data_IF_622505317207
#
_entry.id   IF_622505317207
#
_cell.length_a   1.000
_cell.length_b   1.000
_cell.length_c   1.000
_cell.angle_alpha   90.00
_cell.angle_beta   90.00
_cell.angle_gamma   90.00
#
_symmetry.space_group_name_H-M   'P 1'
#
loop_
_entity.id
_entity.type
_entity.pdbx_description
1 polymer ?
#
# COMPACT_ATOMS: atom_id res chain seq x y z
N UNK A 1 8.74 -17.56 -38.04
CA UNK A 1 8.85 -17.86 -36.69
C UNK A 1 9.01 -16.80 -35.75
N UNK A 2 9.46 -15.43 -35.77
CA UNK A 2 9.25 -14.22 -34.96
C UNK A 2 8.33 -13.53 -34.52
N UNK A 3 7.22 -13.67 -34.99
CA UNK A 3 5.71 -13.76 -34.35
C UNK A 3 5.23 -14.77 -33.52
N UNK A 4 5.68 -15.62 -33.30
CA UNK A 4 5.49 -16.92 -32.11
C UNK A 4 6.29 -16.08 -30.84
N UNK A 5 7.19 -15.15 -31.22
CA UNK A 5 8.48 -15.46 -30.15
C UNK A 5 7.87 -14.07 -29.31
N UNK A 6 6.71 -12.99 -29.78
CA UNK A 6 6.73 -12.06 -29.33
C UNK A 6 5.86 -12.18 -27.78
N UNK A 7 6.44 -11.40 -26.77
CA UNK A 7 6.34 -11.69 -25.48
C UNK A 7 5.07 -10.59 -24.64
N UNK A 8 5.18 -9.42 -25.37
CA UNK A 8 4.66 -8.24 -25.03
C UNK A 8 3.90 -7.42 -25.63
N UNK A 9 2.88 -7.11 -25.92
CA UNK A 9 2.22 -6.34 -26.67
C UNK A 9 1.35 -4.93 -25.90
N UNK A 10 1.77 -3.93 -26.05
CA UNK A 10 1.52 -2.93 -25.83
C UNK A 10 0.44 -2.26 -26.88
N UNK A 11 -1.06 -1.77 -26.52
CA UNK A 11 -2.12 -1.15 -27.98
C UNK A 11 -2.96 -0.10 -26.95
N UNK A 12 -2.07 0.46 -26.16
CA UNK A 12 -2.64 1.95 -25.56
C UNK A 12 -3.09 2.60 -26.17
N UNK A 13 -4.35 3.54 -26.43
CA UNK A 13 -4.46 4.76 -26.84
C UNK A 13 -3.37 5.65 -27.29
N UNK A 14 -2.65 6.31 -27.89
CA UNK A 14 -1.54 7.16 -27.73
C UNK A 14 -2.55 8.21 -27.87
N UNK A 15 -2.54 9.64 -27.16
CA UNK A 15 -3.21 10.67 -27.04
C UNK A 15 -2.56 11.64 -28.23
N UNK A 16 -1.07 11.03 -29.04
CA UNK A 16 -1.00 11.94 -30.22
C UNK A 16 -1.81 11.72 -31.55
N UNK A 17 -2.00 9.94 -31.42
CA UNK A 17 -2.41 9.89 -32.72
C UNK A 17 -3.73 9.28 -33.31
N UNK A 18 -5.17 9.47 -31.70
CA UNK A 18 -6.12 9.21 -31.96
C UNK A 18 -7.05 7.81 -32.17
N UNK A 19 -5.83 7.18 -32.85
CA UNK A 19 -6.04 5.85 -33.18
C UNK A 19 -6.78 5.33 -32.55
N UNK A 20 -7.61 4.28 -32.31
CA UNK A 20 -8.72 3.00 -31.59
C UNK A 20 -8.91 2.25 -31.71
N UNK A 21 -8.22 0.96 -31.70
CA UNK A 21 -8.40 -0.25 -31.65
C UNK A 21 -10.04 -0.78 -31.73
N UNK A 22 -10.83 -1.39 -32.68
CA UNK A 22 -12.57 -1.99 -32.73
C UNK A 22 -12.11 -3.40 -32.25
N UNK A 23 -10.74 -4.31 -32.80
CA UNK A 23 -11.26 -5.39 -32.67
C UNK A 23 -9.62 -5.85 -32.76
N UNK A 24 -9.01 -6.60 -32.04
CA UNK A 24 -7.70 -7.56 -31.71
C UNK A 24 -8.24 -8.96 -32.48
N UNK A 25 -8.37 -9.26 -33.40
CA UNK A 25 -8.96 -10.50 -34.12
C UNK A 25 -7.02 -10.83 -35.01
N UNK A 26 -7.15 -12.02 -34.58
CA UNK A 26 -5.62 -12.41 -34.60
C UNK A 26 -4.76 -12.14 -33.55
N UNK A 27 -4.88 -11.53 -32.73
CA UNK A 27 -4.17 -12.00 -31.70
C UNK A 27 -4.00 -13.35 -30.54
N UNK A 28 -4.20 -14.23 -31.10
CA UNK A 28 -4.42 -15.58 -30.96
C UNK A 28 -3.01 -16.18 -31.27
N UNK A 29 -2.33 -16.18 -32.20
CA UNK A 29 -0.99 -16.12 -33.19
C UNK A 29 0.13 -16.04 -31.94
N UNK A 30 -0.12 -14.81 -31.24
CA UNK A 30 1.47 -14.19 -30.38
C UNK A 30 1.32 -16.12 -28.67
N UNK A 31 1.80 -17.29 -29.26
CA UNK A 31 1.32 -17.97 -28.73
C UNK A 31 2.04 -17.72 -27.17
N UNK A 32 3.14 -17.79 -27.05
CA UNK A 32 4.49 -16.35 -26.30
C UNK A 32 3.94 -15.81 -25.64
N UNK A 33 3.13 -14.86 -26.01
CA UNK A 33 2.59 -13.32 -25.43
C UNK A 33 2.26 -13.64 -23.48
N UNK A 34 3.39 -12.74 -23.22
CA UNK A 34 3.09 -12.94 -21.34
C UNK A 34 2.22 -11.32 -21.02
N UNK A 35 2.60 -10.58 -21.56
CA UNK A 35 1.67 -9.11 -21.48
C UNK A 35 1.26 -8.66 -22.56
N UNK A 36 -0.01 -8.43 -22.11
CA UNK A 36 -1.15 -7.69 -22.88
C UNK A 36 -1.47 -6.04 -22.56
N UNK A 37 -1.05 -5.18 -22.69
CA UNK A 37 -2.12 -4.10 -22.45
C UNK A 37 -2.78 -3.45 -24.17
N UNK A 38 -4.21 -3.39 -23.46
CA UNK A 38 -4.77 -2.97 -24.65
C UNK A 38 -6.02 -2.18 -24.56
N UNK A 39 -5.60 -1.32 -23.17
CA UNK A 39 -6.51 -0.25 -22.81
C UNK A 39 -6.84 0.57 -23.31
N UNK A 40 -8.19 1.82 -23.13
CA UNK A 40 -7.79 2.95 -24.33
C UNK A 40 -8.64 2.63 -25.00
N UNK A 41 -9.22 1.49 -25.47
CA UNK A 41 -9.78 1.44 -27.00
C UNK A 41 -11.37 1.06 -26.97
N UNK A 42 -11.88 0.71 -28.12
CA UNK A 42 -13.04 0.13 -28.43
C UNK A 42 -13.20 -1.13 -28.57
N UNK A 43 -12.58 -1.90 -27.74
CA UNK A 43 -12.82 -3.15 -27.78
C UNK A 43 -14.15 -4.15 -27.64
N UNK A 44 -14.74 -4.55 -28.52
CA UNK A 44 -16.23 -5.09 -28.03
C UNK A 44 -16.12 -6.57 -27.61
N UNK A 45 -15.04 -7.49 -27.92
CA UNK A 45 -14.75 -8.68 -27.58
C UNK A 45 -13.10 -8.65 -28.02
N UNK A 46 -13.24 -9.84 -26.99
CA UNK A 46 -11.12 -9.96 -26.59
C UNK A 46 -11.14 -11.55 -26.45
N UNK A 47 -10.61 -12.13 -27.83
CA UNK A 47 -10.15 -13.56 -27.34
C UNK A 47 -8.79 -14.00 -27.17
N UNK A 48 -8.66 -14.20 -26.19
CA UNK A 48 -7.16 -14.28 -25.46
C UNK A 48 -6.79 -16.22 -25.08
N UNK A 49 -7.53 -17.10 -25.55
CA UNK A 49 -7.93 -18.20 -25.10
C UNK A 49 -6.16 -19.00 -25.65
N UNK A 50 -5.97 -18.43 -26.91
CA UNK A 50 -4.34 -19.19 -27.16
C UNK A 50 -3.39 -18.75 -26.77
N UNK A 51 -3.63 -17.40 -25.72
CA UNK A 51 -2.13 -16.97 -25.11
C UNK A 51 -2.41 -17.34 -23.77
N UNK A 52 -2.05 -18.73 -23.59
CA UNK A 52 -1.96 -19.42 -22.41
C UNK A 52 -0.96 -19.14 -21.37
N UNK A 53 0.68 -18.52 -22.25
CA UNK A 53 1.34 -17.69 -21.00
C UNK A 53 1.24 -16.51 -20.79
N UNK A 54 -0.46 -15.84 -20.80
CA UNK A 54 -0.16 -14.34 -20.14
C UNK A 54 -0.21 -14.64 -18.72
N UNK A 55 0.74 -13.52 -18.31
CA UNK A 55 0.84 -13.38 -16.83
C UNK A 55 0.33 -12.00 -16.62
N UNK A 56 -0.05 -11.01 -17.49
CA UNK A 56 -0.62 -9.60 -17.14
C UNK A 56 -1.53 -9.34 -18.73
N UNK A 57 -2.79 -9.33 -17.97
CA UNK A 57 -3.45 -8.73 -18.94
C UNK A 57 -4.18 -7.69 -18.70
N UNK A 58 -4.16 -6.15 -19.05
CA UNK A 58 -4.95 -4.77 -19.05
C UNK A 58 -6.07 -4.66 -20.02
N UNK A 59 -7.34 -4.73 -20.24
CA UNK A 59 -8.15 -4.34 -21.08
C UNK A 59 -9.10 -3.62 -20.42
N UNK A 60 -8.71 -2.41 -20.03
CA UNK A 60 -9.28 -1.42 -18.95
C UNK A 60 -9.83 -0.73 -19.89
N UNK A 61 -10.93 -0.06 -19.76
CA UNK A 61 -11.50 1.03 -20.64
C UNK A 61 -11.95 0.78 -22.27
N UNK A 62 -12.62 -0.25 -21.93
CA UNK A 62 -12.94 -0.93 -23.15
C UNK A 62 -14.50 -0.88 -23.15
N UNK A 63 -15.60 -1.97 -24.24
CA UNK A 63 -16.54 -1.82 -24.69
C UNK A 63 -17.28 -3.52 -24.08
N UNK A 64 -16.01 -3.91 -23.77
CA UNK A 64 -16.09 -5.49 -23.25
C UNK A 64 -17.30 -6.15 -22.55
N UNK A 65 -18.44 -7.21 -23.09
CA UNK A 65 -19.41 -7.28 -22.25
C UNK A 65 -19.39 -9.03 -21.90
N UNK A 66 -18.29 -9.71 -22.38
CA UNK A 66 -17.84 -10.78 -21.95
C UNK A 66 -16.21 -10.84 -21.86
N UNK A 67 -15.42 -11.60 -21.22
CA UNK A 67 -13.98 -11.69 -20.90
C UNK A 67 -13.81 -13.03 -20.29
N UNK A 68 -13.53 -14.09 -21.17
CA UNK A 68 -13.07 -15.42 -20.87
C UNK A 68 -11.49 -15.60 -20.77
N UNK A 69 -11.30 -15.68 -19.65
CA UNK A 69 -9.55 -15.72 -18.87
C UNK A 69 -9.61 -17.05 -18.40
N UNK A 70 -10.14 -18.19 -18.65
CA UNK A 70 -10.29 -19.50 -18.17
C UNK A 70 -8.80 -20.33 -18.73
N UNK A 71 -8.42 -20.33 -20.27
CA UNK A 71 -7.14 -20.87 -20.35
C UNK A 71 -5.86 -20.12 -20.00
N UNK A 72 -6.14 -18.37 -19.35
CA UNK A 72 -4.78 -17.80 -18.64
C UNK A 72 -4.55 -17.94 -17.88
N UNK A 73 -4.07 -19.46 -17.05
CA UNK A 73 -3.81 -20.09 -15.16
C UNK A 73 -2.69 -19.04 -15.30
N UNK A 74 -1.94 -18.83 -15.46
CA UNK A 74 -0.77 -18.35 -15.75
C UNK A 74 -0.72 -16.47 -14.79
N UNK A 75 -2.19 -16.20 -15.21
CA UNK A 75 -2.38 -14.64 -14.71
C UNK A 75 -2.07 -14.46 -13.27
N UNK A 76 -1.06 -13.32 -13.51
CA UNK A 76 -0.49 -12.65 -12.22
C UNK A 76 -1.31 -11.60 -11.70
N UNK A 77 -1.48 -10.51 -13.22
CA UNK A 77 -2.52 -9.37 -12.96
C UNK A 77 -3.30 -9.19 -13.50
N UNK A 78 -4.58 -9.09 -13.37
CA UNK A 78 -6.24 -8.82 -14.45
C UNK A 78 -6.21 -7.51 -14.11
N UNK A 79 -6.88 -6.72 -15.18
CA UNK A 79 -7.09 -5.05 -14.93
C UNK A 79 -7.95 -5.13 -16.68
N UNK A 80 -9.50 -5.15 -15.93
CA UNK A 80 -10.71 -5.38 -16.86
C UNK A 80 -11.86 -3.76 -16.66
N UNK A 81 -10.93 -2.80 -15.76
CA UNK A 81 -11.92 -1.90 -15.30
C UNK A 81 -12.55 -0.99 -16.47
N UNK A 82 -13.26 -0.51 -16.46
CA UNK A 82 -14.43 0.39 -17.35
C UNK A 82 -15.00 0.11 -18.66
N UNK A 83 -15.95 -1.14 -18.26
CA UNK A 83 -16.03 -2.14 -19.51
C UNK A 83 -17.96 -2.12 -19.30
N UNK A 84 -18.42 -3.43 -19.77
CA UNK A 84 -19.75 -3.78 -19.56
C UNK A 84 -19.83 -5.31 -19.03
N UNK A 85 -19.06 -5.47 -18.16
CA UNK A 85 -19.12 -7.23 -17.80
C UNK A 85 -19.89 -7.07 -16.80
N UNK A 86 -21.18 -8.41 -16.88
CA UNK A 86 -22.04 -8.35 -15.96
C UNK A 86 -21.63 -9.32 -15.50
N UNK A 87 -20.76 -10.49 -16.20
CA UNK A 87 -19.93 -11.76 -15.45
C UNK A 87 -18.55 -11.94 -15.64
N UNK A 88 -17.40 -12.21 -14.52
CA UNK A 88 -16.37 -12.32 -14.54
C UNK A 88 -15.82 -13.58 -13.79
N UNK A 89 -15.55 -14.82 -14.69
CA UNK A 89 -14.90 -16.05 -13.85
C UNK A 89 -13.57 -16.10 -13.79
N UNK A 90 -12.53 -16.03 -12.90
CA UNK A 90 -11.18 -16.10 -12.30
C UNK A 90 -11.24 -17.32 -11.45
N UNK A 91 -11.85 -18.60 -11.39
CA UNK A 91 -11.57 -19.48 -10.76
C UNK A 91 -10.56 -20.20 -11.27
N UNK A 92 -10.14 -20.23 -12.69
CA UNK A 92 -9.07 -20.91 -12.92
C UNK A 92 -7.38 -20.00 -12.61
N UNK A 93 -7.56 -18.95 -12.48
CA UNK A 93 -6.33 -17.83 -12.25
C UNK A 93 -5.98 -18.04 -10.84
N UNK A 94 -6.00 -19.08 -10.16
CA UNK A 94 -5.37 -19.13 -8.98
C UNK A 94 -3.98 -18.23 -8.43
N UNK A 95 -3.21 -18.05 -9.77
CA UNK A 95 -1.67 -16.97 -9.61
C UNK A 95 -2.45 -15.63 -9.00
N UNK A 96 -3.52 -15.52 -9.43
CA UNK A 96 -3.67 -13.95 -9.75
C UNK A 96 -3.53 -13.68 -7.87
N UNK A 97 -2.96 -12.19 -7.82
CA UNK A 97 -2.03 -11.04 -6.99
C UNK A 97 -2.94 -9.65 -7.12
N UNK A 98 -3.19 -9.39 -8.48
CA UNK A 98 -4.27 -8.14 -8.74
C UNK A 98 -5.24 -8.50 -9.35
N UNK A 99 -6.09 -7.73 -9.17
CA UNK A 99 -7.12 -8.09 -9.55
C UNK A 99 -8.33 -6.66 -9.57
N UNK A 100 -8.54 -6.22 -11.05
CA UNK A 100 -9.42 -5.04 -10.82
C UNK A 100 -10.26 -4.83 -11.96
N UNK A 101 -11.72 -4.86 -10.89
CA UNK A 101 -13.11 -4.98 -12.43
C UNK A 101 -13.80 -3.96 -11.88
N UNK A 102 -13.08 -2.60 -11.61
CA UNK A 102 -14.39 -1.60 -11.25
C UNK A 102 -14.69 -1.23 -12.59
N UNK A 103 -15.85 -0.39 -12.52
CA UNK A 103 -16.75 0.17 -13.37
C UNK A 103 -17.90 -1.15 -14.40
N UNK A 104 -18.22 -1.82 -13.76
CA UNK A 104 -18.85 -2.53 -14.44
C UNK A 104 -20.26 -2.80 -14.01
N UNK A 105 -20.77 -4.14 -14.70
CA UNK A 105 -22.24 -4.54 -14.48
C UNK A 105 -22.28 -5.90 -13.52
N UNK A 106 -21.37 -6.49 -12.85
CA UNK A 106 -21.31 -7.17 -12.32
C UNK A 106 -22.09 -7.06 -11.18
N UNK A 107 -22.99 -8.56 -10.90
CA UNK A 107 -23.76 -8.89 -10.00
C UNK A 107 -23.15 -9.74 -8.54
N UNK A 108 -22.60 -10.76 -9.12
CA UNK A 108 -21.49 -11.24 -8.49
C UNK A 108 -20.15 -11.76 -8.88
N UNK A 109 -19.37 -11.81 -8.13
CA UNK A 109 -17.80 -11.98 -7.86
C UNK A 109 -17.44 -13.11 -7.06
N UNK A 110 -16.65 -13.87 -7.71
CA UNK A 110 -16.43 -15.70 -6.67
C UNK A 110 -14.78 -14.89 -6.66
N UNK A 111 -14.14 -15.01 -5.77
CA UNK A 111 -12.85 -14.72 -5.61
C UNK A 111 -11.93 -16.10 -4.74
N UNK A 112 -12.84 -17.04 -4.36
CA UNK A 112 -12.62 -18.13 -3.44
C UNK A 112 -11.27 -18.71 -3.60
N UNK A 113 -11.10 -19.06 -5.22
CA UNK A 113 -10.17 -19.62 -5.68
C UNK A 113 -8.59 -18.38 -6.07
N UNK A 114 -8.61 -17.76 -5.89
CA UNK A 114 -7.31 -16.20 -5.84
C UNK A 114 -7.19 -16.10 -4.52
N UNK A 115 -6.33 -17.32 -4.05
CA UNK A 115 -6.19 -17.20 -2.12
C UNK A 115 -4.42 -16.36 -2.11
N UNK A 116 -4.20 -16.31 -3.24
CA UNK A 116 -2.86 -15.11 -3.49
C UNK A 116 -3.04 -13.61 -3.52
N UNK A 117 -4.46 -13.27 -3.99
CA UNK A 117 -4.78 -11.63 -4.22
C UNK A 117 -4.22 -10.75 -2.84
N UNK A 118 -3.48 -9.72 -3.62
CA UNK A 118 -3.20 -9.06 -2.55
C UNK A 118 -3.99 -7.50 -3.06
N UNK A 119 -4.22 -7.17 -4.11
CA UNK A 119 -5.54 -5.95 -4.88
C UNK A 119 -6.76 -6.99 -4.99
N UNK A 120 -7.52 -6.13 -4.52
CA UNK A 120 -9.29 -6.04 -5.09
C UNK A 120 -9.61 -5.23 -4.73
N UNK A 121 -9.89 -4.50 -6.46
CA UNK A 121 -11.09 -3.33 -7.02
C UNK A 121 -12.04 -4.24 -7.43
N UNK A 122 -13.22 -3.39 -6.99
CA UNK A 122 -14.62 -4.00 -7.65
C UNK A 122 -15.71 -2.89 -7.43
N UNK A 123 -14.71 -1.83 -7.13
CA UNK A 123 -15.38 -0.26 -7.07
C UNK A 123 -17.09 -0.07 -8.54
N UNK A 124 -17.44 0.44 -7.97
CA UNK A 124 -18.58 0.77 -8.90
C UNK A 124 -19.49 -0.70 -9.66
N UNK A 125 -20.12 -1.49 -9.05
CA UNK A 125 -20.72 -2.77 -9.51
C UNK A 125 -21.86 -3.07 -9.15
N UNK A 126 -22.53 -3.77 -9.12
CA UNK A 126 -24.03 -4.42 -8.65
C UNK A 126 -23.68 -5.59 -7.54
N UNK A 127 -22.56 -5.68 -6.98
CA UNK A 127 -22.36 -6.62 -5.98
C UNK A 127 -23.49 -6.48 -4.69
N UNK A 128 -23.89 -7.67 -4.54
CA UNK A 128 -24.91 -7.47 -3.28
C UNK A 128 -24.25 -8.54 -2.67
N UNK A 129 -23.29 -9.42 -2.54
CA UNK A 129 -22.58 -9.81 -1.73
C UNK A 129 -21.13 -9.82 -2.07
N UNK A 130 -20.07 -10.28 -0.97
CA UNK A 130 -18.73 -10.29 -1.36
C UNK A 130 -18.05 -11.25 -0.35
N UNK A 131 -17.62 -12.70 -0.78
CA UNK A 131 -16.81 -13.12 0.35
C UNK A 131 -15.71 -13.05 -0.31
N UNK A 132 -14.37 -12.53 0.88
CA UNK A 132 -13.14 -12.51 0.72
C UNK A 132 -12.15 -13.59 1.66
N UNK A 133 -12.99 -14.10 2.64
CA UNK A 133 -12.37 -15.03 3.74
C UNK A 133 -11.59 -15.84 3.46
N UNK A 134 -11.15 -16.01 1.98
CA UNK A 134 -10.03 -16.98 1.33
C UNK A 134 -8.66 -16.12 1.13
N UNK A 135 -8.92 -14.64 0.64
CA UNK A 135 -7.77 -13.71 0.54
C UNK A 135 -7.29 -13.49 1.63
N UNK A 136 -6.82 -14.17 2.16
CA UNK A 136 -5.98 -14.03 3.15
C UNK A 136 -4.74 -13.18 3.50
N UNK A 137 -4.38 -12.71 2.14
CA UNK A 137 -3.32 -11.88 1.52
C UNK A 137 -3.92 -10.64 1.27
N UNK A 138 -4.91 -10.19 1.27
CA UNK A 138 -5.44 -8.90 1.04
C UNK A 138 -4.73 -7.83 1.77
N UNK A 139 -4.41 -6.54 1.02
CA UNK A 139 -3.82 -5.76 1.57
C UNK A 139 -4.68 -4.67 1.21
N UNK A 140 -5.23 -4.79 0.31
CA UNK A 140 -6.08 -3.44 -0.51
C UNK A 140 -7.39 -4.09 -0.71
N UNK A 141 -8.61 -3.09 -0.41
CA UNK A 141 -9.44 -3.74 -1.37
C UNK A 141 -10.46 -2.56 -1.22
N UNK A 142 -11.07 -2.47 -2.19
CA UNK A 142 -12.26 -1.46 -2.36
C UNK A 142 -13.39 -2.31 -2.89
N UNK A 143 -14.56 -1.76 -2.54
CA UNK A 143 -15.76 -2.22 -2.88
C UNK A 143 -16.82 -1.41 -2.42
N UNK A 144 -16.02 -0.18 -2.84
CA UNK A 144 -17.28 1.12 -2.76
C UNK A 144 -18.19 1.03 -4.06
N UNK A 145 -19.26 1.54 -3.58
CA UNK A 145 -19.98 2.12 -5.00
C UNK A 145 -20.62 0.21 -5.16
N UNK A 146 -21.66 -0.46 -4.29
CA UNK A 146 -22.14 -1.68 -4.92
C UNK A 146 -23.13 -1.30 -4.04
N UNK A 147 -23.65 -2.96 -4.01
CA UNK A 147 -25.04 -3.44 -3.12
C UNK A 147 -24.97 -4.08 -2.00
N UNK A 148 -24.18 -4.52 -1.12
CA UNK A 148 -22.95 -5.05 0.01
C UNK A 148 -24.07 -4.86 1.20
N UNK A 149 -24.96 -5.63 1.87
CA UNK A 149 -25.65 -5.30 3.00
C UNK A 149 -24.40 -5.67 3.92
N UNK A 150 -23.93 -6.71 4.00
CA UNK A 150 -22.73 -7.10 4.77
C UNK A 150 -21.46 -7.32 4.67
N UNK A 151 -20.19 -7.24 5.22
CA UNK A 151 -18.96 -7.26 4.55
C UNK A 151 -18.08 -7.86 5.70
N UNK A 152 -17.87 -9.26 6.11
CA UNK A 152 -16.50 -9.71 6.92
C UNK A 152 -15.13 -9.47 6.28
N UNK A 153 -14.41 -8.77 6.90
CA UNK A 153 -12.88 -8.51 6.81
C UNK A 153 -11.88 -9.48 7.99
N UNK A 154 -12.69 -10.16 8.72
CA UNK A 154 -12.03 -10.47 9.66
C UNK A 154 -10.82 -11.34 9.47
N UNK A 155 -10.89 -11.96 8.44
CA UNK A 155 -9.64 -13.06 7.78
C UNK A 155 -8.59 -12.16 7.53
N UNK A 156 -8.62 -10.94 6.82
CA UNK A 156 -7.66 -10.33 6.10
C UNK A 156 -7.33 -9.53 6.52
N UNK A 157 -6.27 -9.98 7.53
CA UNK A 157 -5.32 -9.53 8.88
C UNK A 157 -4.28 -8.57 8.17
N UNK A 158 -4.03 -8.78 7.03
CA UNK A 158 -3.13 -7.60 6.31
C UNK A 158 -3.45 -6.52 5.23
N UNK A 159 -4.94 -6.18 5.17
CA UNK A 159 -5.55 -4.88 4.80
C UNK A 159 -5.14 -3.62 5.83
N UNK A 160 -4.08 -2.85 4.64
CA UNK A 160 -4.29 -1.50 5.21
C UNK A 160 -4.56 -0.12 4.09
N UNK A 161 -5.52 -0.83 3.68
CA UNK A 161 -6.39 -0.01 2.64
C UNK A 161 -7.83 -0.79 2.76
N UNK A 162 -8.86 -0.34 2.90
CA UNK A 162 -10.18 -1.01 2.84
C UNK A 162 -11.27 0.59 2.90
N UNK A 163 -11.40 0.70 1.39
CA UNK A 163 -12.68 1.25 0.66
C UNK A 163 -14.09 0.19 0.76
N UNK A 164 -15.36 0.71 1.56
CA UNK A 164 -16.51 -0.02 1.26
C UNK A 164 -17.66 0.75 1.17
N UNK A 165 -17.14 2.18 1.13
CA UNK A 165 -18.16 3.12 1.16
C UNK A 165 -19.32 2.95 -0.12
N UNK A 166 -20.31 4.01 0.11
CA UNK A 166 -21.86 3.52 -1.10
C UNK A 166 -21.85 1.96 -0.96
N UNK A 167 -22.77 1.58 0.25
CA UNK A 167 -22.99 0.23 0.64
C UNK A 167 -24.25 0.41 1.57
N UNK A 168 -24.89 -0.58 1.68
CA UNK A 168 -25.42 -0.70 2.67
C UNK A 168 -25.31 -1.20 4.12
N UNK A 169 -24.34 -1.84 4.40
CA UNK A 169 -23.36 -2.17 5.38
C UNK A 169 -24.34 -1.43 6.63
N UNK A 170 -24.82 -2.53 7.65
CA UNK A 170 -25.10 -2.14 8.67
C UNK A 170 -24.21 -2.30 9.83
N UNK A 171 -23.58 -2.72 9.65
CA UNK A 171 -22.49 -3.20 10.55
C UNK A 171 -21.03 -3.69 10.40
N UNK A 172 -20.02 -3.21 10.49
CA UNK A 172 -18.44 -2.97 10.04
C UNK A 172 -17.18 -3.44 11.08
N UNK A 173 -16.81 -4.94 11.33
CA UNK A 173 -15.68 -5.34 12.10
C UNK A 173 -14.32 -5.26 11.46
N UNK A 174 -14.23 -4.49 11.92
CA UNK A 174 -12.01 -4.35 11.94
C UNK A 174 -11.32 -3.92 12.25
N UNK A 175 -12.01 -4.95 13.88
CA UNK A 175 -11.08 -5.43 15.11
C UNK A 175 -9.58 -5.74 14.84
N UNK A 176 -10.25 -6.98 13.36
CA UNK A 176 -9.01 -7.88 13.36
C UNK A 176 -7.44 -7.16 12.09
N UNK A 177 -8.16 -6.49 11.76
CA UNK A 177 -7.79 -5.22 10.89
C UNK A 177 -6.67 -4.34 11.51
N UNK A 178 -5.93 -4.96 11.82
CA UNK A 178 -4.63 -4.00 12.77
C UNK A 178 -3.52 -3.51 11.84
N UNK A 179 -3.37 -3.62 10.85
CA UNK A 179 -2.37 -2.59 9.95
C UNK A 179 -3.10 -1.75 8.99
N UNK A 180 -4.66 -0.95 9.46
CA UNK A 180 -5.40 -0.29 8.67
C UNK A 180 -4.50 0.91 8.75
N UNK A 181 -4.31 1.53 7.55
CA UNK A 181 -4.26 3.02 7.67
C UNK A 181 -4.95 3.94 6.99
N UNK A 182 -5.87 3.58 6.02
CA UNK A 182 -7.06 4.49 5.29
C UNK A 182 -8.14 3.31 5.44
N UNK A 183 -9.82 3.76 5.85
CA UNK A 183 -10.88 3.10 5.98
C UNK A 183 -11.90 4.10 5.73
N UNK A 184 -12.35 3.87 4.22
CA UNK A 184 -13.32 4.70 3.88
C UNK A 184 -14.92 3.64 3.76
N UNK A 185 -15.57 4.25 4.68
CA UNK A 185 -16.55 2.98 5.32
C UNK A 185 -17.90 4.48 4.66
N UNK A 186 -17.47 5.63 4.13
CA UNK A 186 -18.80 6.59 4.38
C UNK A 186 -20.46 5.99 3.60
N UNK A 187 -21.16 6.64 3.76
CA UNK A 187 -22.39 6.48 3.10
C UNK A 187 -22.83 5.02 3.51
N UNK A 188 -22.79 4.32 4.11
CA UNK A 188 -23.48 3.31 4.91
C UNK A 188 -24.75 3.15 5.97
N UNK A 189 -25.20 2.68 6.46
CA UNK A 189 -26.20 2.55 7.84
C UNK A 189 -25.60 2.58 8.60
N UNK A 190 -23.92 2.21 9.26
CA UNK A 190 -23.30 1.79 10.12
C UNK A 190 -23.67 2.59 11.42
N UNK A 191 -24.21 1.90 12.92
CA UNK A 191 -24.24 2.61 13.78
C UNK A 191 -23.43 2.91 14.98
N UNK A 192 -22.11 2.04 14.78
CA UNK A 192 -21.41 2.03 15.66
C UNK A 192 -20.11 1.36 14.73
N UNK A 193 -18.31 1.90 15.22
CA UNK A 193 -17.31 2.03 14.82
C UNK A 193 -16.59 1.41 15.76
N UNK A 194 -15.88 0.20 15.44
CA UNK A 194 -14.72 -0.28 16.85
C UNK A 194 -13.51 0.23 15.77
N UNK A 195 -12.65 1.10 16.81
CA UNK A 195 -11.15 1.29 16.05
C UNK A 195 -10.41 1.23 16.99
N UNK A 196 -10.71 0.64 18.27
CA UNK A 196 -9.34 0.27 19.43
C UNK A 196 -8.25 -0.50 18.68
N UNK A 197 -8.44 -0.56 17.93
CA UNK A 197 -7.53 -2.15 17.39
C UNK A 197 -6.63 -1.84 16.12
N UNK A 198 -6.83 -0.14 15.39
CA UNK A 198 -6.66 0.65 14.53
C UNK A 198 -5.80 1.31 14.55
N UNK A 199 -4.33 1.03 15.25
CA UNK A 199 -3.22 1.97 16.23
C UNK A 199 -2.86 2.75 14.57
N UNK A 200 -2.59 1.88 13.82
CA UNK A 200 -2.38 2.63 12.59
C UNK A 200 -2.83 3.91 11.05
N UNK A 201 -4.00 3.80 11.87
CA UNK A 201 -4.84 4.31 11.04
C UNK A 201 -4.56 6.18 11.21
N UNK A 202 -4.78 6.36 9.63
CA UNK A 202 -4.38 8.04 9.35
C UNK A 202 -5.36 8.75 8.70
N UNK A 203 -5.91 8.05 7.82
CA UNK A 203 -7.33 8.29 7.23
C UNK A 203 -8.59 7.71 7.38
N UNK A 204 -9.49 8.22 8.30
CA UNK A 204 -10.96 7.68 8.54
C UNK A 204 -12.04 8.67 7.50
N UNK A 205 -12.51 8.12 6.78
CA UNK A 205 -13.72 8.89 6.39
C UNK A 205 -15.06 7.84 6.66
N UNK A 206 -16.05 8.15 7.32
CA UNK A 206 -17.26 7.73 7.89
C UNK A 206 -18.01 8.43 7.90
N UNK A 207 -18.37 9.65 7.16
CA UNK A 207 -19.43 10.42 6.82
C UNK A 207 -20.81 9.43 6.13
N UNK A 208 -21.85 10.33 6.48
CA UNK A 208 -22.94 9.61 5.82
C UNK A 208 -23.48 8.66 6.42
N UNK A 209 -22.87 8.53 7.84
CA UNK A 209 -23.76 6.94 8.68
C UNK A 209 -24.70 7.36 9.67
N UNK A 210 -24.71 6.60 10.51
CA UNK A 210 -25.99 6.66 11.91
C UNK A 210 -24.90 6.77 13.15
N UNK A 211 -23.79 6.51 13.33
CA UNK A 211 -22.82 6.92 14.29
C UNK A 211 -23.44 7.89 15.62
N UNK A 212 -23.49 7.05 16.64
CA UNK A 212 -23.75 8.19 17.85
C UNK A 212 -22.74 8.57 18.72
N UNK A 213 -21.40 7.66 18.44
CA UNK A 213 -20.58 8.31 19.25
C UNK A 213 -19.24 7.41 18.09
N UNK A 214 -17.91 8.19 18.57
CA UNK A 214 -16.56 7.94 17.74
C UNK A 214 -15.92 7.80 18.55
N UNK A 215 -15.06 6.66 18.75
CA UNK A 215 -13.32 6.94 20.25
C UNK A 215 -12.72 6.65 19.16
N UNK A 216 -11.72 7.47 19.18
CA UNK A 216 -10.58 7.47 18.67
C UNK A 216 -9.07 7.73 19.32
N UNK A 217 -8.98 7.52 20.60
CA UNK A 217 -8.60 7.84 21.93
C UNK A 217 -7.64 6.64 21.78
N UNK A 218 -7.16 5.95 20.69
CA UNK A 218 -5.92 4.45 20.47
C UNK A 218 -5.49 4.98 19.17
N UNK A 219 -6.26 6.07 18.34
CA UNK A 219 -5.68 5.74 16.91
C UNK A 219 -5.20 7.43 16.95
N UNK A 220 -3.76 7.36 17.40
CA UNK A 220 -2.99 8.32 17.62
C UNK A 220 -2.52 9.13 15.99
N UNK A 221 -2.62 8.12 15.11
CA UNK A 221 -1.96 8.72 14.04
C UNK A 221 -2.99 9.17 13.09
N UNK A 222 -4.28 9.78 13.52
CA UNK A 222 -4.88 10.27 12.66
C UNK A 222 -4.54 11.37 12.10
N UNK A 223 -4.69 11.78 10.69
CA UNK A 223 -4.26 13.35 10.00
C UNK A 223 -6.24 13.95 9.57
N UNK A 224 -7.04 13.04 8.70
CA UNK A 224 -7.93 13.55 8.09
C UNK A 224 -9.01 12.31 8.54
N UNK A 225 -10.14 13.18 9.33
CA UNK A 225 -11.14 12.85 9.58
C UNK A 225 -12.43 13.09 8.74
N UNK A 226 -12.91 12.38 8.25
CA UNK A 226 -14.57 12.99 7.75
C UNK A 226 -15.61 12.31 8.52
N UNK A 227 -16.33 12.65 9.39
CA UNK A 227 -17.19 11.97 10.10
C UNK A 227 -18.57 12.82 9.73
N UNK A 228 -18.43 13.57 8.73
CA UNK A 228 -20.21 14.12 8.30
C UNK A 228 -21.05 13.92 8.44
N UNK A 229 -22.14 14.20 8.79
CA UNK A 229 -23.28 13.33 8.80
C UNK A 229 -23.78 12.57 9.37
N UNK A 230 -23.41 12.66 10.57
CA UNK A 230 -24.15 11.48 11.22
C UNK A 230 -24.51 12.09 12.65
N UNK A 231 -24.56 11.29 13.70
CA UNK A 231 -25.32 11.49 15.11
C UNK A 231 -24.40 11.74 16.14
N UNK A 232 -23.23 12.35 15.75
CA UNK A 232 -22.27 12.25 17.07
C UNK A 232 -23.02 13.39 18.14
N UNK A 233 -22.57 13.10 19.01
CA UNK A 233 -22.59 14.28 20.34
C UNK A 233 -21.64 14.99 20.93
N UNK A 234 -20.42 14.31 21.17
CA UNK A 234 -19.03 14.78 21.37
C UNK A 234 -17.86 13.75 19.97
N UNK A 235 -16.49 14.68 20.87
CA UNK A 235 -15.63 14.20 20.05
C UNK A 235 -14.30 14.45 20.49
N UNK A 236 -13.54 13.33 20.58
CA UNK A 236 -11.94 13.65 21.61
C UNK A 236 -11.22 13.27 20.61
N UNK A 237 -10.53 14.20 19.76
CA UNK A 237 -8.87 13.63 18.98
C UNK A 237 -7.39 14.35 19.70
N UNK A 238 -8.07 14.56 21.25
CA UNK A 238 -6.70 15.46 22.00
C UNK A 238 -5.59 13.48 22.03
N UNK A 239 -5.86 12.44 21.94
CA UNK A 239 -4.95 12.05 21.64
C UNK A 239 -4.30 12.23 19.96
N UNK A 240 -4.64 12.39 18.96
CA UNK A 240 -4.49 12.90 17.94
C UNK A 240 -3.88 14.03 17.23
N UNK A 241 -2.13 14.32 17.87
CA UNK A 241 -1.63 15.97 17.31
C UNK A 241 -0.77 16.08 15.78
N UNK A 242 -1.24 15.20 15.39
CA UNK A 242 -1.46 15.58 13.92
C UNK A 242 -2.58 15.18 12.98
N UNK A 243 -3.54 15.51 13.95
CA UNK A 243 -4.79 16.03 13.06
C UNK A 243 -5.29 17.29 12.30
N UNK A 244 -4.88 16.99 11.40
CA UNK A 244 -5.05 18.31 10.82
C UNK A 244 -6.11 18.56 9.93
N UNK A 245 -7.40 18.15 9.41
CA UNK A 245 -7.92 18.17 8.78
C UNK A 245 -9.46 17.16 9.50
N UNK A 246 -10.36 17.76 10.62
CA UNK A 246 -11.75 17.44 11.05
C UNK A 246 -12.72 17.70 10.02
N UNK A 247 -13.46 16.93 9.29
CA UNK A 247 -15.19 17.39 9.14
C UNK A 247 -15.90 16.88 9.75
N UNK A 248 -16.50 17.34 10.68
CA UNK A 248 -17.95 16.56 11.32
C UNK A 248 -18.95 17.66 11.32
N UNK A 249 -18.96 18.28 10.33
CA UNK A 249 -20.16 19.27 10.06
C UNK A 249 -21.73 18.04 10.39
N UNK A 250 -23.03 18.80 10.29
CA UNK A 250 -24.23 17.67 9.68
C UNK A 250 -24.08 16.93 11.48
N UNK A 251 -23.86 16.94 12.29
CA UNK A 251 -24.24 16.05 13.69
C UNK A 251 -24.76 16.89 14.91
N UNK A 252 -24.85 16.42 15.80
CA UNK A 252 -25.63 17.21 17.25
C UNK A 252 -24.38 17.43 17.95
N UNK A 253 -22.92 17.84 17.60
CA UNK A 253 -22.16 17.84 18.93
C UNK A 253 -22.33 19.21 19.64
N UNK A 254 -21.87 19.04 21.06
CA UNK A 254 -22.05 19.98 22.14
C UNK A 254 -20.15 20.56 22.60
N UNK A 255 -19.58 19.50 21.72
CA UNK A 255 -18.04 19.87 22.38
C UNK A 255 -17.19 19.22 21.48
N UNK A 256 -16.35 19.46 20.35
CA UNK A 256 -14.82 18.66 20.11
C UNK A 256 -13.58 19.50 21.23
N UNK A 257 -13.14 17.81 21.43
CA UNK A 257 -11.80 18.48 21.87
C UNK A 257 -10.35 17.82 20.75
N UNK A 258 -9.63 18.79 20.62
CA UNK A 258 -8.46 18.80 19.84
C UNK A 258 -7.27 18.94 20.69
N UNK A 259 -6.27 18.12 19.83
CA UNK A 259 -4.64 17.89 20.81
C UNK A 259 -4.08 19.70 20.54
N UNK A 260 -3.47 19.78 21.57
CA UNK A 260 -2.51 20.90 21.72
C UNK A 260 -1.73 20.97 20.38
N UNK A 261 -1.77 22.47 20.02
CA UNK A 261 -0.80 22.40 18.56
C UNK A 261 -1.61 22.50 17.39
N UNK A 262 -3.31 21.72 17.53
CA UNK A 262 -3.90 21.13 16.60
C UNK A 262 -4.50 23.06 15.97
N UNK A 263 -4.45 23.35 15.30
CA UNK A 263 -5.30 24.84 14.92
C UNK A 263 -6.95 24.70 14.39
N UNK A 264 -7.66 25.39 15.45
CA UNK A 264 -8.85 25.32 15.63
C UNK A 264 -10.01 25.34 14.47
N UNK A 265 -8.87 25.60 13.53
CA UNK A 265 -9.18 26.05 12.02
C UNK A 265 -9.36 24.94 11.20
N UNK A 266 -8.78 24.12 11.40
CA UNK A 266 -8.90 22.31 11.09
C UNK A 266 -9.95 21.59 11.17
N UNK A 267 -10.89 22.29 12.39
CA UNK A 267 -11.90 21.30 12.84
C UNK A 267 -13.31 22.26 11.58
N UNK A 268 -13.58 21.38 10.80
CA UNK A 268 -15.05 22.20 9.96
C UNK A 268 -16.69 21.39 10.28
N UNK A 269 -17.28 22.54 10.68
CA UNK A 269 -18.35 21.67 11.23
C UNK A 269 -19.69 23.37 11.25
N UNK A 270 -20.64 23.28 11.10
CA UNK A 270 -21.77 24.16 10.47
C UNK A 270 -22.00 25.20 11.14
N UNK A 271 -21.40 26.58 11.45
CA UNK A 271 -21.17 27.48 12.05
C UNK A 271 -22.41 28.41 12.22
N UNK A 272 -23.63 28.02 10.57
CA UNK A 272 -24.90 28.35 11.19
C UNK A 272 -25.79 27.34 12.08
N UNK A 273 -25.82 26.17 12.11
CA UNK A 273 -26.29 25.45 12.75
C UNK A 273 -25.69 25.51 14.47
N UNK A 274 -24.27 25.16 14.72
CA UNK A 274 -24.06 24.81 15.34
C UNK A 274 -23.03 26.09 16.45
N UNK A 275 -23.43 27.36 16.53
CA UNK A 275 -22.52 28.21 17.21
C UNK A 275 -22.52 28.29 18.73
N UNK A 276 -23.36 26.53 19.47
CA UNK A 276 -22.79 26.93 20.03
C UNK A 276 -21.82 25.32 20.65
N UNK A 277 -20.73 25.67 20.15
CA UNK A 277 -19.92 24.22 19.41
C UNK A 277 -18.42 24.42 20.37
N UNK A 278 -18.03 23.69 21.58
CA UNK A 278 -17.24 24.05 22.22
C UNK A 278 -15.78 23.13 21.84
N UNK A 279 -14.93 24.52 21.37
CA UNK A 279 -13.87 23.70 20.85
C UNK A 279 -12.60 23.74 21.81
N UNK A 280 -11.75 22.66 22.35
CA UNK A 280 -11.06 22.74 23.66
C UNK A 280 -9.94 22.04 23.29
N UNK A 281 -8.60 22.13 23.54
CA UNK A 281 -7.58 22.08 23.09
C UNK A 281 -7.19 20.97 24.55
N UNK A 282 -6.74 19.92 24.05
CA UNK A 282 -5.74 19.09 25.24
C UNK A 282 -4.43 18.70 25.44
N UNK A 283 -3.91 18.65 26.23
CA UNK A 283 -2.69 18.38 25.89
C UNK A 283 -2.27 17.21 25.81
N UNK A 284 -1.08 16.80 24.28
CA UNK A 284 -0.93 15.03 23.88
C UNK A 284 0.11 14.91 25.19
N UNK A 285 -0.39 13.50 25.62
CA UNK A 285 0.94 12.78 26.79
C UNK A 285 1.99 12.49 25.32
N UNK A 286 3.22 12.10 25.27
CA UNK A 286 4.28 11.59 24.96
C UNK A 286 3.64 10.22 24.86
N UNK A 287 4.69 9.39 23.21
CA UNK A 287 4.29 8.24 22.92
C UNK A 287 5.07 6.84 23.89
N UNK A 288 4.41 6.05 24.07
CA UNK A 288 5.28 4.85 24.83
C UNK A 288 5.66 4.15 24.45
N UNK A 289 6.69 3.49 24.88
CA UNK A 289 7.40 2.56 23.93
C UNK A 289 6.23 1.55 23.30
N UNK A 290 6.90 0.82 21.94
CA UNK A 290 5.77 0.16 21.46
C UNK A 290 4.77 -0.05 20.67
N UNK A 291 4.08 1.51 20.57
CA UNK A 291 3.02 2.49 20.50
C UNK A 291 3.30 2.74 19.10
N UNK A 292 2.76 3.30 18.09
CA UNK A 292 2.77 2.84 16.23
C UNK A 292 2.37 4.49 16.13
N UNK A 293 2.84 5.00 15.18
CA UNK A 293 2.61 6.25 14.47
C UNK A 293 2.25 5.85 13.12
N UNK A 294 1.63 6.39 12.34
CA UNK A 294 1.67 6.78 10.61
C UNK A 294 1.75 7.82 10.28
N UNK A 295 2.70 8.02 9.88
CA UNK A 295 2.98 9.65 8.86
C UNK A 295 3.05 8.94 7.58
N UNK A 296 1.72 10.00 6.36
CA UNK A 296 1.27 10.30 5.69
C UNK A 296 2.27 11.27 4.86
N UNK A 297 3.46 11.27 3.88
CA UNK A 297 3.90 12.66 3.38
C UNK A 297 3.08 13.22 1.65
N UNK A 298 2.11 14.07 1.97
CA UNK A 298 1.11 14.20 0.62
C UNK A 298 2.40 14.96 -0.50
N UNK A 299 3.54 15.33 -0.09
CA UNK A 299 4.57 15.83 -1.04
C UNK A 299 4.96 14.75 -2.06
N UNK A 300 5.41 13.37 -1.60
CA UNK A 300 5.58 12.44 -1.73
C UNK A 300 4.47 10.86 -2.11
N UNK A 301 3.21 11.32 -1.59
CA UNK A 301 2.55 10.21 -1.97
C UNK A 301 3.00 9.04 -1.05
N UNK A 302 3.57 9.08 0.38
CA UNK A 302 4.44 8.22 0.82
C UNK A 302 3.51 7.58 2.74
N UNK A 303 3.66 6.59 2.85
CA UNK A 303 2.93 5.81 4.11
C UNK A 303 4.39 5.22 4.60
N UNK A 304 4.75 6.27 5.76
CA UNK A 304 5.57 5.53 6.87
C UNK A 304 4.68 4.89 8.03
N UNK A 305 4.45 3.75 8.89
CA UNK A 305 4.70 3.21 9.93
C UNK A 305 5.60 2.91 10.67
N UNK A 306 5.30 3.67 12.02
CA UNK A 306 7.13 3.73 12.96
C UNK A 306 6.66 3.06 14.52
N UNK A 307 7.53 2.14 14.73
CA UNK A 307 7.34 2.12 16.20
C UNK A 307 8.58 2.61 17.23
N UNK A 308 7.88 3.58 18.48
CA UNK A 308 8.52 4.01 19.60
C UNK A 308 9.83 2.67 19.86
N UNK A 309 10.65 2.85 20.19
CA UNK A 309 11.57 2.19 20.44
C UNK A 309 12.51 3.21 21.62
N UNK A 310 12.15 4.22 21.33
CA UNK A 310 12.99 5.06 23.11
C UNK A 310 12.15 6.07 23.36
N UNK A 311 12.20 6.37 24.26
CA UNK A 311 10.76 7.53 25.06
C UNK A 311 11.63 8.28 26.16
N UNK A 312 13.35 8.33 26.07
CA UNK A 312 13.83 9.23 27.22
C UNK A 312 13.93 10.59 26.56
N UNK A 313 13.42 11.38 27.72
CA UNK A 313 13.62 13.18 26.94
C UNK A 313 15.00 12.80 26.51
N UNK A 314 14.74 13.30 25.19
CA UNK A 314 15.82 14.24 24.11
C UNK A 314 16.92 13.08 23.70
N UNK A 315 15.80 11.62 23.35
CA UNK A 315 16.83 10.53 22.63
C UNK A 315 15.83 9.88 22.60
N UNK A 316 14.60 10.09 21.85
CA UNK A 316 13.58 9.62 21.38
C UNK A 316 13.53 9.04 20.33
N UNK A 317 13.04 7.42 19.92
CA UNK A 317 13.95 7.35 19.21
C UNK A 317 12.41 5.91 18.69
N UNK A 318 12.59 5.76 17.24
CA UNK A 318 11.84 4.91 16.22
C UNK A 318 12.13 3.94 15.32
N UNK A 319 11.71 2.73 15.48
CA UNK A 319 12.18 1.95 14.04
C UNK A 319 10.94 2.11 13.18
N UNK A 320 11.61 2.27 12.21
CA UNK A 320 10.32 2.10 10.38
C UNK A 320 9.73 0.77 10.43
N UNK A 321 8.59 0.44 10.66
CA UNK A 321 8.41 -1.08 10.44
C UNK A 321 7.40 -1.14 9.33
N UNK A 322 7.14 0.02 8.55
CA UNK A 322 6.01 -0.50 7.38
C UNK A 322 6.20 0.59 6.55
N UNK A 323 6.50 0.51 5.47
CA UNK A 323 6.33 1.39 4.07
C UNK A 323 5.66 0.98 3.25
N UNK A 324 4.86 2.24 2.31
CA UNK A 324 4.35 1.74 1.09
C UNK A 324 4.12 3.20 0.41
N UNK A 325 4.10 2.74 -1.03
CA UNK A 325 3.55 4.01 -1.72
C UNK A 325 1.98 4.36 -1.47
N UNK A 326 1.32 5.27 -2.32
CA UNK A 326 0.09 5.35 -2.61
C UNK A 326 0.25 4.55 -3.56
N UNK A 327 -1.14 4.22 -4.22
CA UNK A 327 -1.75 3.41 -5.66
C UNK A 327 -1.66 4.79 -6.15
N UNK A 328 -2.24 5.80 -6.06
CA UNK A 328 -2.09 7.01 -6.80
C UNK A 328 -1.43 8.41 -6.97
N UNK A 329 0.05 7.81 -7.11
CA UNK A 329 0.97 8.59 -7.15
C UNK A 329 1.01 9.40 -8.74
N UNK A 330 1.51 10.15 -9.10
CA UNK A 330 1.62 11.22 -10.17
C UNK A 330 3.25 10.71 -10.67
N UNK A 331 3.52 11.35 -11.88
CA UNK A 331 4.76 10.80 -12.76
C UNK A 331 6.33 11.08 -11.65
N UNK A 332 6.36 11.88 -11.29
CA UNK A 332 7.29 12.60 -11.09
C UNK A 332 8.73 12.39 -10.11
N UNK A 333 8.63 11.19 -9.63
CA UNK A 333 9.70 11.03 -8.55
C UNK A 333 9.88 9.45 -7.86
N UNK A 334 11.37 8.79 -9.15
CA UNK A 334 11.76 7.74 -8.67
C UNK A 334 12.73 7.16 -7.97
N UNK A 335 12.96 8.51 -6.68
CA UNK A 335 14.11 7.98 -5.68
C UNK A 335 13.34 8.45 -4.52
N UNK A 336 13.43 8.06 -3.35
CA UNK A 336 12.75 8.02 -2.26
C UNK A 336 14.23 8.04 -1.34
N UNK A 337 13.37 8.81 0.11
CA UNK A 337 14.58 9.13 1.52
C UNK A 337 13.78 8.60 2.40
N UNK A 338 14.23 7.75 3.06
CA UNK A 338 13.61 7.57 4.31
C UNK A 338 13.80 9.06 5.47
N UNK A 339 12.62 9.41 6.26
CA UNK A 339 13.06 10.13 7.06
C UNK A 339 13.58 10.41 8.21
N UNK A 340 14.79 11.44 8.47
CA UNK A 340 15.73 11.19 9.64
C UNK A 340 14.94 10.98 10.65
N UNK A 341 14.25 11.98 11.14
CA UNK A 341 13.23 12.22 12.27
C UNK A 341 12.33 12.85 12.29
N UNK A 342 10.98 13.11 12.80
CA UNK A 342 9.41 13.56 12.88
C UNK A 342 9.43 14.46 13.99
N UNK A 343 8.50 15.21 14.08
CA UNK A 343 7.74 15.73 15.46
C UNK A 343 6.22 15.08 15.91
N UNK A 344 6.00 14.57 17.04
CA UNK A 344 4.57 14.39 17.45
C UNK A 344 4.60 15.10 18.68
N UNK A 345 3.29 15.91 18.30
CA UNK A 345 2.62 17.07 19.55
C UNK A 345 4.41 17.81 19.65
N UNK A 346 5.03 18.15 20.96
CA UNK A 346 6.03 18.89 20.97
C UNK A 346 7.32 17.64 21.41
N UNK A 347 7.44 16.28 21.06
CA UNK A 347 8.40 15.84 20.70
C UNK A 347 8.86 15.48 19.52
N UNK A 348 10.16 15.96 19.40
CA UNK A 348 10.90 14.50 18.15
C UNK A 348 11.51 13.68 18.12
N UNK A 349 11.25 12.15 17.27
CA UNK A 349 11.25 11.51 17.42
C UNK A 349 12.61 10.86 16.24
N UNK A 350 13.83 10.26 16.53
CA UNK A 350 15.24 10.33 15.42
C UNK A 350 14.80 8.98 15.05
N UNK A 351 14.14 8.53 13.86
CA UNK A 351 14.63 6.81 13.10
C UNK A 351 15.80 6.68 13.12
N UNK A 352 15.73 5.24 13.73
CA UNK A 352 17.28 4.85 14.02
C UNK A 352 17.92 3.56 13.45
N UNK A 353 16.24 3.10 13.00
CA UNK A 353 16.11 1.39 12.26
C UNK A 353 15.27 1.19 11.62
N UNK A 354 15.45 0.40 10.29
CA UNK A 354 14.84 0.04 9.47
C UNK A 354 14.00 -1.47 10.48
N UNK A 355 12.81 -2.04 10.22
CA UNK A 355 11.91 -3.11 11.03
C UNK A 355 11.92 -4.47 10.07
N UNK A 356 11.99 -5.19 10.43
CA UNK A 356 11.38 -6.64 9.71
C UNK A 356 10.55 -6.53 8.92
N UNK A 357 10.95 -6.65 7.67
CA UNK A 357 9.84 -6.79 6.35
C UNK A 357 9.45 -5.57 6.25
N UNK A 358 9.93 -4.59 6.64
CA UNK A 358 9.77 -2.77 6.50
C UNK A 358 9.16 -2.65 5.29
N UNK A 359 9.88 -3.01 4.18
CA UNK A 359 9.82 -2.62 2.28
C UNK A 359 8.97 -3.85 1.63
N UNK A 360 8.57 -4.93 2.47
CA UNK A 360 8.62 -5.99 1.74
C UNK A 360 7.29 -5.64 0.61
N UNK A 361 6.81 -4.69 1.15
CA UNK A 361 5.15 -4.20 0.22
C UNK A 361 5.61 -3.33 -0.69
N UNK A 362 6.76 -2.77 -1.23
CA UNK A 362 7.29 -1.82 -2.17
C UNK A 362 6.75 -2.12 -3.31
N UNK A 363 6.22 -1.20 -4.05
CA UNK A 363 5.56 -1.57 -5.22
C UNK A 363 4.94 -3.12 -5.67
N UNK A 364 3.91 -3.73 -4.53
CA UNK A 364 3.40 -4.68 -4.63
C UNK A 364 2.24 -4.24 -5.57
N UNK A 365 1.64 -3.09 -5.18
CA UNK A 365 0.82 -2.80 -5.60
C UNK A 365 0.71 -1.16 -7.02
N UNK A 366 2.24 -0.75 -7.21
CA UNK A 366 2.02 0.36 -7.61
C UNK A 366 1.60 -0.17 -9.46
N UNK A 367 0.65 0.61 -10.54
CA UNK A 367 0.33 0.56 -11.97
C UNK A 367 1.76 0.58 -12.21
N UNK A 368 2.10 -0.15 -13.34
CA UNK A 368 3.41 -0.15 -14.09
C UNK A 368 3.81 0.74 -14.27
N UNK A 369 3.66 2.70 -13.93
CA UNK A 369 4.39 4.10 -14.05
C UNK A 369 4.22 4.50 -12.97
N UNK A 370 4.28 3.70 -11.75
CA UNK A 370 4.55 4.42 -10.13
C UNK A 370 5.57 3.50 -9.17
N UNK A 371 6.53 3.03 -9.92
CA UNK A 371 7.45 2.27 -9.08
C UNK A 371 8.43 3.15 -8.70
N UNK A 372 8.78 2.65 -7.51
CA UNK A 372 10.26 3.28 -7.10
C UNK A 372 11.17 2.75 -6.76
N UNK A 373 11.83 2.97 -7.76
CA UNK A 373 12.97 2.32 -8.66
C UNK A 373 14.51 2.42 -7.52
N UNK A 374 14.08 3.49 -6.29
CA UNK A 374 15.60 3.65 -5.79
C UNK A 374 15.20 4.14 -4.20
N UNK A 375 16.13 3.69 -3.19
CA UNK A 375 15.88 3.82 -1.99
C UNK A 375 16.58 4.16 -1.10
N UNK A 376 16.83 6.01 -0.81
CA UNK A 376 18.29 5.95 -0.04
C UNK A 376 17.72 6.12 1.68
N UNK A 377 18.67 4.87 2.52
CA UNK A 377 18.33 4.72 3.85
C UNK A 377 19.50 6.09 4.74
N UNK A 378 18.86 7.15 5.56
CA UNK A 378 19.29 8.29 6.06
C UNK A 378 20.61 8.00 6.75
N UNK A 379 21.70 8.81 7.02
CA UNK A 379 22.55 8.66 7.96
C UNK A 379 22.27 9.18 9.89
N UNK A 380 21.08 8.65 10.25
CA UNK A 380 20.39 8.28 11.67
C UNK A 380 20.25 7.05 11.58
N UNK A 381 19.84 5.92 10.26
CA UNK A 381 19.68 4.77 11.09
C UNK A 381 20.93 4.16 10.99
N UNK A 382 20.95 2.93 12.07
CA UNK A 382 22.04 2.43 12.35
C UNK A 382 21.57 1.09 12.02
N UNK A 383 20.09 0.44 11.94
CA UNK A 383 20.44 -0.80 11.58
C UNK A 383 19.19 -1.40 10.66
N UNK A 384 19.19 -2.08 9.78
CA UNK A 384 18.33 -2.37 8.60
C UNK A 384 17.75 -4.48 9.48
N UNK A 385 16.82 -4.56 9.38
CA UNK A 385 16.17 -5.35 9.90
C UNK A 385 16.14 -6.48 9.36
N UNK A 386 15.83 -7.70 9.97
CA UNK A 386 15.63 -9.06 9.12
C UNK A 386 14.68 -9.21 7.73
N UNK A 387 15.14 -9.36 6.70
CA UNK A 387 14.07 -9.63 5.67
C UNK A 387 13.54 -7.75 5.38
N UNK A 388 14.00 -6.87 5.70
CA UNK A 388 13.87 -6.00 5.39
C UNK A 388 13.48 -5.34 3.87
N UNK A 389 14.01 -5.79 3.05
CA UNK A 389 13.61 -5.13 1.55
C UNK A 389 14.04 -6.63 1.09
N UNK A 390 13.57 -7.70 1.60
CA UNK A 390 13.59 -9.48 1.25
C UNK A 390 12.41 -9.35 0.10
N UNK A 391 12.49 -9.91 -1.47
CA UNK A 391 12.05 -10.18 -2.54
C UNK A 391 11.51 -8.65 -2.93
N UNK A 392 11.84 -7.69 -3.22
CA UNK A 392 11.28 -6.35 -3.84
C UNK A 392 11.44 -6.38 -4.87
N UNK A 393 10.17 -6.27 -5.38
CA UNK A 393 10.20 -6.08 -6.86
C UNK A 393 10.80 -4.58 -7.71
N UNK A 394 11.26 -4.64 -8.64
CA UNK A 394 11.66 -3.52 -9.15
C UNK A 394 12.44 -2.40 -8.72
N UNK A 395 12.49 -2.48 -7.36
CA UNK A 395 13.47 -1.49 -6.79
C UNK A 395 15.04 -1.88 -7.18
N UNK A 396 15.46 -1.33 -7.64
CA UNK A 396 16.97 -0.81 -8.69
C UNK A 396 17.95 -0.94 -8.22
N UNK A 397 17.32 0.14 -7.25
CA UNK A 397 18.69 1.23 -6.57
C UNK A 397 18.69 1.19 -5.04
N UNK A 398 19.76 0.46 -3.85
CA UNK A 398 19.43 1.05 -2.52
C UNK A 398 20.71 1.37 -2.50
N UNK A 399 20.25 2.34 -1.26
CA UNK A 399 21.94 3.43 -0.90
C UNK A 399 21.58 3.24 0.27
N UNK A 400 22.45 2.60 1.40
CA UNK A 400 22.85 2.87 2.51
C UNK A 400 23.95 3.26 2.99
N UNK A 401 23.51 4.65 4.13
CA UNK A 401 24.42 5.98 4.72
C UNK A 401 25.71 5.19 5.37
N UNK A 402 26.17 5.90 5.76
CA UNK A 402 27.74 5.57 6.64
C UNK A 402 27.29 5.27 8.18
N UNK A 403 25.96 5.86 8.37
CA UNK A 403 25.49 5.30 9.72
C UNK A 403 25.19 3.98 10.34
N UNK A 404 25.27 3.08 9.30
CA UNK A 404 24.10 1.62 9.17
C UNK A 404 25.77 0.70 10.03
N UNK A 405 25.55 0.13 10.86
CA UNK A 405 26.53 -0.67 11.94
C UNK A 405 25.79 -2.38 11.77
N UNK A 406 24.64 -2.63 11.53
CA UNK A 406 24.13 -3.57 11.63
C UNK A 406 23.00 -4.01 10.48
N UNK A 407 23.12 -5.14 9.74
CA UNK A 407 21.83 -6.01 8.79
C UNK A 407 21.68 -7.13 8.98
N UNK A 408 20.16 -7.00 9.23
CA UNK A 408 19.93 -8.85 9.69
C UNK A 408 19.78 -9.44 8.86
N UNK A 409 19.26 -10.83 8.72
CA UNK A 409 19.29 -11.87 8.38
C UNK A 409 18.26 -11.93 6.81
N UNK A 410 18.55 -12.34 5.57
CA UNK A 410 17.80 -11.90 4.48
C UNK A 410 17.38 -10.67 4.24
N UNK A 411 18.07 -9.58 4.75
CA UNK A 411 17.89 -8.07 4.73
C UNK A 411 17.80 -7.88 3.20
N UNK A 412 18.19 -8.38 2.18
CA UNK A 412 18.26 -8.04 0.69
C UNK A 412 18.07 -9.04 -0.04
N UNK A 413 17.79 -10.54 0.50
CA UNK A 413 16.91 -11.58 0.02
C UNK A 413 16.29 -11.66 -1.14
N UNK A 414 16.62 -12.59 -2.44
CA UNK A 414 15.60 -12.60 -3.69
C UNK A 414 15.49 -10.97 -4.45
N UNK A 415 15.88 -10.05 -3.57
CA UNK A 415 16.21 -8.51 -4.71
C UNK A 415 16.39 -8.79 -6.11
N UNK A 416 15.65 -9.65 -6.74
CA UNK A 416 15.67 -10.06 -8.74
C UNK A 416 16.25 -8.85 -9.37
N UNK A 417 15.54 -7.65 -9.10
CA UNK A 417 15.79 -6.34 -10.20
C UNK A 417 16.61 -5.67 -9.45
N UNK A 418 17.24 -5.76 -8.30
CA UNK A 418 18.33 -4.75 -7.64
C UNK A 418 19.83 -4.75 -8.91
N UNK A 419 19.97 -3.60 -9.16
CA UNK A 419 21.11 -3.67 -10.07
C UNK A 419 22.10 -2.74 -9.23
N UNK A 420 21.95 -1.66 -8.10
CA UNK A 420 23.30 -1.33 -7.36
C UNK A 420 22.62 -1.32 -5.85
N UNK A 421 23.69 -2.16 -4.91
CA UNK A 421 23.31 -1.88 -3.32
C UNK A 421 24.63 -0.80 -3.00
N UNK A 422 24.64 0.12 -3.07
CA UNK A 422 25.45 0.92 -2.34
C UNK A 422 25.76 0.81 -0.63
N UNK A 423 26.51 0.18 -0.04
CA UNK A 423 26.68 0.24 1.18
C UNK A 423 28.12 1.54 1.47
N UNK A 424 27.67 2.43 2.19
CA UNK A 424 28.98 3.93 2.55
C UNK A 424 29.25 3.35 3.74
N UNK A 425 28.93 2.66 5.20
CA UNK A 425 29.27 2.51 6.14
C UNK A 425 30.23 1.68 6.46
N UNK A 426 31.47 1.72 7.02
CA UNK A 426 32.75 1.33 7.39
C UNK A 426 32.89 -0.12 8.71
N UNK A 427 31.12 0.12 9.44
CA UNK A 427 31.36 -0.50 10.62
C UNK A 427 30.81 -1.82 10.52
N UNK A 428 30.36 -2.71 9.05
CA UNK A 428 29.60 -3.66 9.43
C UNK A 428 31.40 -4.67 9.88
N UNK A 429 31.32 -5.65 10.47
CA UNK A 429 31.42 -6.57 10.96
C UNK A 429 30.49 -8.24 11.00
N UNK A 430 31.52 -9.12 11.11
CA UNK A 430 30.62 -10.79 11.48
C UNK A 430 30.10 -10.71 12.27
N UNK A 431 30.28 -9.80 13.33
CA UNK A 431 28.74 -9.69 14.67
C UNK A 431 28.01 -9.14 14.31
N UNK A 432 27.76 -7.89 13.09
CA UNK A 432 26.78 -7.62 13.04
C UNK A 432 26.29 -7.56 11.08
N UNK A 433 26.28 -8.20 10.57
CA UNK A 433 26.27 -8.51 9.61
C UNK A 433 25.82 -10.19 9.81
N UNK A 434 24.28 -10.04 9.36
CA UNK A 434 23.39 -11.40 9.65
C UNK A 434 23.79 -12.45 8.31
N UNK A 435 23.43 -13.89 8.78
CA UNK A 435 23.57 -15.07 7.86
C UNK A 435 22.23 -15.02 6.60
N UNK A 436 22.73 -15.32 5.53
CA UNK A 436 22.09 -14.67 4.08
C UNK A 436 21.59 -13.56 3.65
N UNK A 437 21.98 -12.32 4.53
CA UNK A 437 21.72 -11.08 4.24
C UNK A 437 21.40 -10.36 3.12
N UNK A 438 22.48 -11.77 2.24
CA UNK A 438 22.43 -11.22 0.66
C UNK A 438 21.89 -12.50 -0.32
N UNK A 439 20.96 -13.01 0.05
CA UNK A 439 20.76 -14.82 -0.25
C UNK A 439 19.75 -14.15 -1.78
N UNK A 440 20.22 -14.93 -2.43
CA UNK A 440 19.37 -14.33 -4.07
C UNK A 440 19.77 -13.64 -4.84
N UNK A 441 20.88 -12.70 -4.32
CA UNK A 441 20.77 -11.52 -5.13
C UNK A 441 21.48 -12.13 -6.54
N UNK A 442 20.91 -11.44 -7.38
CA UNK A 442 21.99 -12.25 -8.93
C UNK A 442 23.13 -11.17 -9.51
N UNK A 443 23.28 -12.07 -10.90
CA UNK A 443 24.81 -11.28 -11.04
C UNK A 443 24.38 -9.85 -11.97
N UNK A 444 22.97 -9.62 -12.06
CA UNK A 444 22.98 -8.05 -12.72
C UNK A 444 23.27 -7.30 -11.30
N UNK A 445 23.14 -7.32 -10.08
CA UNK A 445 23.64 -6.65 -9.13
C UNK A 445 25.26 -6.30 -9.10
N UNK A 446 25.49 -5.09 -8.44
CA UNK A 446 27.00 -4.54 -8.38
C UNK A 446 26.58 -4.15 -6.56
N UNK A 447 27.48 -4.73 -5.89
CA UNK A 447 27.68 -3.94 -4.79
C UNK A 447 28.81 -2.96 -4.49
N UNK A 448 28.70 -1.78 -3.91
CA UNK A 448 29.64 -0.54 -4.10
C UNK A 448 29.62 -0.76 -2.49
N UNK A 449 31.02 -0.59 -2.17
CA UNK A 449 31.67 -0.28 -0.60
C UNK A 449 32.96 0.49 -0.50
N UNK A 450 33.00 1.11 0.57
CA UNK A 450 34.25 1.98 0.75
C UNK A 450 35.55 1.10 0.15
N UNK A 451 36.31 1.87 -0.63
CA UNK A 451 37.68 1.79 -1.02
C UNK A 451 38.41 0.87 0.19
N UNK A 452 38.53 1.41 1.19
CA UNK A 452 39.30 1.11 2.43
C UNK A 452 38.37 -0.31 3.48
N UNK A 453 37.62 -0.74 2.79
CA UNK A 453 36.81 -1.92 3.31
C UNK A 453 36.57 -2.86 1.37
N UNK A 454 37.07 -2.56 0.94
CA UNK A 454 36.95 -3.90 -0.03
C UNK A 454 37.53 -5.06 -0.03
N UNK A 455 38.51 -5.64 0.49
CA UNK A 455 38.54 -6.71 0.79
C UNK A 455 38.36 -7.44 1.46
N UNK A 456 37.79 -6.81 2.68
CA UNK A 456 37.53 -7.07 4.04
C UNK A 456 35.99 -7.31 4.01
N UNK A 457 34.98 -6.65 3.09
CA UNK A 457 33.56 -6.66 2.43
C UNK A 457 33.23 -7.98 1.71
N UNK A 458 34.34 -7.97 0.93
CA UNK A 458 34.36 -9.24 -0.16
C UNK A 458 33.87 -10.04 0.85
N UNK A 459 34.98 -10.37 1.12
CA UNK A 459 35.39 -12.01 2.30
C UNK A 459 33.98 -12.06 2.95
N UNK A 460 33.39 -10.91 3.65
CA UNK A 460 32.22 -11.06 4.87
C UNK A 460 31.19 -11.09 4.00
N UNK A 461 30.57 -10.60 2.86
CA UNK A 461 29.85 -10.72 2.49
C UNK A 461 29.41 -12.06 1.40
N UNK A 462 30.43 -12.56 0.88
CA UNK A 462 30.53 -13.83 0.26
C UNK A 462 29.83 -14.96 1.47
N UNK A 463 30.09 -15.16 2.93
CA UNK A 463 29.84 -15.58 4.44
C UNK A 463 29.00 -16.04 4.64
N UNK A 464 28.09 -14.19 3.89
CA UNK A 464 26.91 -14.17 4.43
C UNK A 464 25.85 -13.93 3.06
N UNK A 465 25.77 -15.03 1.98
CA UNK A 465 25.08 -15.16 1.38
C UNK A 465 25.39 -14.66 -0.17
N UNK A 466 26.29 -13.90 -0.73
CA UNK A 466 26.25 -12.73 -1.48
C UNK A 466 26.88 -14.27 -2.86
N UNK A 467 26.58 -14.02 -3.64
CA UNK A 467 27.26 -14.96 -4.85
C UNK A 467 28.52 -14.66 -5.61
N UNK A 468 29.00 -15.65 -6.05
CA UNK A 468 30.28 -15.78 -6.61
C UNK A 468 30.33 -14.50 -7.69
N UNK A 469 29.35 -14.58 -8.26
CA UNK A 469 28.89 -14.30 -9.50
C UNK A 469 28.54 -12.69 -9.63
N UNK A 470 28.50 -12.09 -8.19
CA UNK A 470 27.83 -11.06 -8.13
C UNK A 470 29.25 -9.80 -7.99
N UNK A 471 29.11 -8.86 -8.55
CA UNK A 471 30.61 -7.91 -8.83
C UNK A 471 30.57 -6.81 -7.26
N UNK A 472 31.37 -6.62 -6.83
CA UNK A 472 31.30 -6.15 -5.68
C UNK A 472 32.86 -4.82 -5.72
N UNK A 473 32.73 -3.51 -5.91
CA UNK A 473 33.42 -2.58 -6.60
C UNK A 473 33.79 -1.49 -5.29
N UNK A 474 34.97 -0.69 -5.33
CA UNK A 474 34.94 0.67 -4.26
C UNK A 474 33.78 1.32 -4.97
N UNK A 475 33.43 2.80 -3.72
CA UNK A 475 32.81 3.87 -4.35
C UNK A 475 34.00 4.74 -4.52
#
# INVERSE_FOLDING_TARGET
>A
SEIKSVKTIYLSESEEDGYTCKSLTGINIFTELQTLKCAGNKLTTLDVSKNTKLVKLDCAVNKLTKLDVSKNTKLVKLDCDVNKLTKLDVSKNSKLEYLSCRDNKLTKLDVSRNSKLKYLDCYDNKLTDLNISKNQNLIVLNCSFNKLSKLDVTKNKKLSLLKCSDNKLTKLDVTKNTRLIELDCSRNNLKQLNLRYNEWLSNLLCSYNKLTSLDTSYNKSLRNVDCYHNKLTKLDFGASPLCDRIDCSSNKLTEVIIAEGVKKTSVYYDQEIDRSIKIKNKKTKPMKIGEYITLFDNGKYEYYVFRITGSKKGKETVTCVYYKLDIFVPYDELSKKVKKSFKFGNTTYKVTAIGENAFKELNSYCEDENICESITIGNSVKTIGSKAFAGTEDLKYIILDESVEEIGSYAFANSKDLKVLKIKSTKLTSKTLNKNAFAGITSKTTVKVPKSKLSTYEKLFRKCGLSKNVKIKAI
#
